data_IF_444401703024
#
_entry.id   IF_444401703024
#
_cell.length_a   1.000
_cell.length_b   1.000
_cell.length_c   1.000
_cell.angle_alpha   90.00
_cell.angle_beta   90.00
_cell.angle_gamma   90.00
#
_symmetry.space_group_name_H-M   'P 1'
#
loop_
_entity.id
_entity.type
_entity.pdbx_description
1 polymer ?
#
# COMPACT_ATOMS: atom_id res chain seq x y z
N UNK A 1 -10.56 -4.65 15.93
CA UNK A 1 -10.60 -3.29 16.46
C UNK A 1 -10.06 -2.09 15.78
N UNK A 2 -8.63 -2.07 15.69
CA UNK A 2 -8.04 -0.90 15.06
C UNK A 2 -9.13 -0.29 13.44
N UNK A 3 -9.27 -1.63 12.80
CA UNK A 3 -9.74 -0.86 11.70
C UNK A 3 -11.15 -0.76 11.73
N UNK A 4 -11.81 -0.53 12.19
CA UNK A 4 -13.82 -0.30 12.92
C UNK A 4 -13.47 1.23 13.32
N UNK A 5 -12.33 1.60 14.09
CA UNK A 5 -12.20 3.05 13.94
C UNK A 5 -12.10 3.73 12.22
N UNK A 6 -12.88 4.83 11.94
CA UNK A 6 -12.26 5.67 10.87
C UNK A 6 -10.99 6.39 11.26
N UNK A 7 -10.45 6.06 11.42
CA UNK A 7 -8.74 6.88 11.53
C UNK A 7 -8.74 6.90 10.08
N UNK A 8 -8.87 8.62 9.87
CA UNK A 8 -8.51 9.37 9.04
C UNK A 8 -6.76 9.62 8.65
N UNK A 9 -6.18 9.93 9.94
CA UNK A 9 -4.94 10.07 10.57
C UNK A 9 -3.84 9.48 9.99
N UNK A 10 -3.53 10.34 8.66
CA UNK A 10 -2.08 9.41 8.09
C UNK A 10 -1.08 8.74 8.81
N UNK A 11 -0.54 9.81 10.00
CA UNK A 11 0.46 9.46 11.16
C UNK A 11 0.13 7.74 12.04
N UNK A 12 -1.21 7.48 12.13
CA UNK A 12 -1.42 6.34 12.64
C UNK A 12 -1.28 5.38 11.47
N UNK A 13 -1.45 5.40 10.30
CA UNK A 13 -1.53 4.53 9.14
C UNK A 13 0.02 4.33 9.34
N UNK A 14 1.21 5.56 9.21
CA UNK A 14 2.41 5.15 9.14
C UNK A 14 2.85 4.12 10.01
N UNK A 15 2.63 4.12 11.19
CA UNK A 15 2.93 3.68 12.71
C UNK A 15 2.06 2.09 11.78
N UNK A 16 0.84 1.81 11.56
CA UNK A 16 0.76 1.10 11.59
C UNK A 16 1.27 -0.13 10.62
N UNK A 17 1.40 0.30 9.07
CA UNK A 17 1.84 -0.26 7.84
C UNK A 17 3.39 -0.24 8.11
N UNK A 18 4.41 0.43 8.64
CA UNK A 18 5.79 0.33 8.22
C UNK A 18 6.23 0.44 10.01
N UNK A 19 5.78 0.47 11.24
CA UNK A 19 6.78 0.68 12.49
C UNK A 19 6.58 0.10 12.94
N UNK A 20 5.19 -0.56 13.67
CA UNK A 20 4.77 -0.90 14.53
C UNK A 20 3.64 -2.83 14.37
N UNK A 21 4.13 -3.25 14.59
CA UNK A 21 3.13 -4.81 14.41
C UNK A 21 2.41 -4.53 15.84
N UNK A 22 0.58 -4.43 15.32
CA UNK A 22 -0.05 -4.60 16.53
C UNK A 22 -0.31 -5.78 16.13
N UNK A 23 -0.46 -7.09 17.03
CA UNK A 23 -0.96 -8.60 17.43
C UNK A 23 -1.74 -9.12 17.32
N UNK A 24 -3.01 -7.50 16.72
CA UNK A 24 -4.51 -7.84 16.35
C UNK A 24 -4.80 -8.55 15.28
N UNK A 25 -3.83 -9.04 14.66
CA UNK A 25 -4.38 -9.77 13.55
C UNK A 25 -3.48 -11.22 13.17
N UNK A 26 -3.95 -11.84 13.19
CA UNK A 26 -3.33 -13.27 13.56
C UNK A 26 -2.79 -13.43 11.93
N UNK A 27 -1.72 -13.29 11.85
CA UNK A 27 -0.78 -13.89 10.58
C UNK A 27 -0.64 -15.46 11.29
N UNK A 28 -0.37 -16.40 9.89
CA UNK A 28 -0.24 -17.52 10.02
C UNK A 28 1.01 -17.66 10.31
N UNK A 29 1.69 -18.78 11.33
CA UNK A 29 2.74 -18.65 12.01
C UNK A 29 4.00 -19.23 10.61
N UNK A 30 3.42 -19.91 9.47
CA UNK A 30 4.07 -20.46 8.83
C UNK A 30 4.49 -18.90 7.41
N UNK A 31 3.56 -17.88 7.72
CA UNK A 31 3.65 -16.35 6.89
C UNK A 31 4.73 -15.74 7.35
N UNK A 32 4.99 -15.45 8.79
CA UNK A 32 6.00 -14.96 9.59
C UNK A 32 7.50 -14.79 8.96
N UNK A 33 7.67 -15.72 8.63
CA UNK A 33 9.15 -15.67 7.77
C UNK A 33 9.28 -14.87 6.72
N UNK A 34 7.91 -14.91 5.50
CA UNK A 34 7.86 -14.23 4.28
C UNK A 34 7.84 -13.02 4.91
N UNK A 35 7.21 -12.51 6.06
CA UNK A 35 7.09 -10.99 6.14
C UNK A 35 8.09 -10.60 7.59
N UNK A 36 9.51 -11.18 7.41
CA UNK A 36 10.64 -10.86 8.00
C UNK A 36 11.20 -9.32 7.81
N UNK A 37 10.82 -8.60 6.47
CA UNK A 37 11.50 -7.18 6.34
C UNK A 37 10.35 -6.50 6.40
N UNK A 38 8.83 -6.73 7.13
CA UNK A 38 8.21 -5.91 7.64
C UNK A 38 8.27 -5.10 9.37
N UNK A 39 8.45 -4.39 9.46
CA UNK A 39 8.51 -4.07 10.83
C UNK A 39 7.00 -3.85 11.33
N UNK A 40 6.56 -3.32 10.62
CA UNK A 40 4.49 -3.28 10.78
C UNK A 40 3.87 -4.07 10.19
N UNK A 41 2.46 -3.92 10.35
CA UNK A 41 2.07 -5.05 9.80
C UNK A 41 1.84 -4.98 8.80
N UNK A 42 2.28 -6.75 8.11
CA UNK A 42 2.37 -6.87 6.50
C UNK A 42 0.77 -7.01 5.80
N UNK A 43 0.53 -6.70 4.56
CA UNK A 43 -0.38 -6.31 3.96
C UNK A 43 -0.95 -7.63 3.68
N UNK A 44 -1.61 -8.46 4.30
CA UNK A 44 -2.31 -9.39 4.06
C UNK A 44 -3.61 -9.28 3.90
N UNK A 45 -3.97 -10.20 2.78
CA UNK A 45 -5.55 -10.89 1.90
C UNK A 45 -6.15 -10.10 2.88
N UNK A 46 -6.33 -10.55 4.07
CA UNK A 46 -7.25 -10.51 5.33
C UNK A 46 -7.57 -9.11 5.58
N UNK A 47 -6.42 -8.60 5.78
CA UNK A 47 -6.32 -7.49 6.44
C UNK A 47 -6.89 -6.40 5.38
N UNK A 48 -6.26 -5.78 4.30
CA UNK A 48 -6.66 -5.31 2.96
C UNK A 48 -8.11 -5.44 2.55
N UNK A 49 -8.59 -6.54 2.32
CA UNK A 49 -9.93 -6.67 2.40
C UNK A 49 -11.03 -6.63 3.33
N UNK A 50 -10.71 -6.31 4.39
CA UNK A 50 -11.41 -5.74 5.81
C UNK A 50 -11.64 -3.72 5.49
N UNK A 51 -10.21 -3.24 4.72
CA UNK A 51 -10.15 -1.79 4.69
C UNK A 51 -11.49 -1.60 3.95
N UNK A 52 -12.34 -0.40 4.23
CA UNK A 52 -13.16 0.03 3.64
C UNK A 52 -12.38 1.01 2.06
N UNK A 53 -13.36 0.79 1.15
CA UNK A 53 -12.70 2.02 0.13
C UNK A 53 -12.35 3.06 0.04
N UNK A 54 -13.04 3.67 0.83
CA UNK A 54 -12.37 5.26 1.50
C UNK A 54 -11.19 5.05 1.97
N UNK A 55 -10.87 3.86 2.68
CA UNK A 55 -9.77 3.77 3.33
C UNK A 55 -8.24 3.56 2.70
N UNK A 56 -8.70 2.90 1.76
CA UNK A 56 -8.27 2.62 0.64
C UNK A 56 -7.52 3.60 -0.20
N UNK A 57 -8.31 4.15 -0.78
CA UNK A 57 -8.19 5.30 -1.03
C UNK A 57 -7.45 6.38 -0.88
N UNK A 58 -7.54 6.55 1.04
CA UNK A 58 -6.95 7.62 1.64
C UNK A 58 -5.24 7.13 1.91
N UNK A 59 -5.32 6.03 1.90
CA UNK A 59 -4.17 5.22 2.39
C UNK A 59 -3.04 4.81 1.31
N UNK A 60 -3.46 4.44 0.10
CA UNK A 60 -2.81 4.34 -1.25
C UNK A 60 -2.39 5.89 -1.41
N UNK A 61 -2.72 6.76 -1.31
CA UNK A 61 -2.35 8.17 -1.31
C UNK A 61 -1.54 8.22 -1.00
N UNK A 62 -1.58 8.48 0.79
CA UNK A 62 -0.51 8.53 1.70
C UNK A 62 0.71 7.91 1.39
N UNK A 63 0.59 7.01 1.45
CA UNK A 63 1.83 5.89 1.02
C UNK A 63 2.69 6.22 -0.11
N UNK A 64 2.04 6.63 -0.91
CA UNK A 64 2.75 6.83 -2.49
C UNK A 64 3.27 8.36 -2.11
N UNK A 65 2.65 9.13 -1.48
CA UNK A 65 3.27 10.23 -1.06
C UNK A 65 4.68 10.40 0.12
N UNK A 66 4.83 8.81 0.76
CA UNK A 66 5.92 8.75 1.61
C UNK A 66 6.99 7.85 0.52
N UNK A 67 6.33 7.32 -0.15
CA UNK A 67 7.01 6.68 -0.91
C UNK A 67 7.73 7.58 -1.94
N UNK A 68 7.40 8.67 -2.48
CA UNK A 68 7.83 10.45 -2.98
C UNK A 68 8.81 11.16 -1.95
N UNK A 69 8.66 11.31 -0.81
CA UNK A 69 9.54 11.95 -0.36
C UNK A 69 10.59 10.98 0.79
N UNK A 70 10.41 9.84 1.43
CA UNK A 70 11.61 9.21 1.90
C UNK A 70 12.02 8.13 1.15
N UNK A 71 11.36 7.72 -0.78
CA UNK A 71 11.78 6.76 -1.06
C UNK A 71 11.37 5.58 -1.21
N UNK A 72 12.18 4.36 -1.49
CA UNK A 72 12.14 3.26 -1.77
C UNK A 72 12.09 2.06 -0.52
N UNK A 73 11.09 1.46 0.04
CA UNK A 73 11.26 0.56 1.29
C UNK A 73 10.44 -0.47 0.39
N UNK A 74 11.25 -1.84 0.88
CA UNK A 74 10.36 -2.79 0.33
C UNK A 74 8.97 -3.32 1.17
N UNK A 75 8.87 -2.96 2.46
CA UNK A 75 7.22 -2.82 3.35
C UNK A 75 6.63 -1.70 2.49
N UNK A 76 6.94 -0.99 2.25
CA UNK A 76 5.81 0.12 1.46
C UNK A 76 5.51 -0.17 0.16
N UNK A 77 6.60 -0.70 -0.43
CA UNK A 77 6.06 -1.30 -2.00
C UNK A 77 5.10 -2.34 -1.83
N UNK A 78 5.40 -3.17 -0.93
CA UNK A 78 4.73 -4.32 -0.91
C UNK A 78 3.00 -3.51 -0.57
N UNK A 79 3.04 -3.00 0.46
CA UNK A 79 1.41 -2.29 1.03
C UNK A 79 1.44 -1.85 -0.82
N UNK A 80 1.56 -1.04 -1.37
CA UNK A 80 1.56 -0.35 -2.46
C UNK A 80 0.18 -1.23 -2.99
N UNK A 81 1.41 -2.58 -3.51
CA UNK A 81 0.93 -3.53 -4.53
C UNK A 81 -0.71 -3.71 -4.02
N UNK A 82 -0.48 -4.27 -2.96
CA UNK A 82 -1.84 -4.90 -2.03
C UNK A 82 -2.44 -4.12 -2.09
N UNK A 83 -2.55 -2.72 -2.13
CA UNK A 83 -3.54 -1.83 -2.12
C UNK A 83 -3.82 -1.16 -3.49
N UNK A 84 -3.33 -0.96 -4.95
CA UNK A 84 -3.47 -1.42 -5.68
C UNK A 84 -4.67 -2.28 -6.10
N UNK A 85 -4.26 -3.76 -5.97
CA UNK A 85 -4.62 -5.07 -6.12
C UNK A 85 -6.19 -5.09 -5.45
N UNK A 86 -6.89 -3.89 -4.85
CA UNK A 86 -8.16 -4.00 -3.81
C UNK A 86 -8.63 -3.12 -4.36
N UNK A 87 -8.16 -2.31 -5.15
CA UNK A 87 -8.49 -0.59 -5.51
C UNK A 87 -9.71 -0.80 -6.43
N UNK A 88 -11.02 -0.73 -6.09
CA UNK A 88 -12.02 -0.60 -6.62
C UNK A 88 -11.99 0.56 -7.60
N UNK A 89 -13.13 0.07 -9.04
CA UNK A 89 -13.23 1.48 -9.77
C UNK A 89 -14.87 2.16 -9.50
N UNK A 90 -14.73 3.69 -9.61
CA UNK A 90 -14.28 4.60 -10.25
C UNK A 90 -13.21 5.05 -9.01
N UNK A 91 -12.02 4.99 -9.98
CA UNK A 91 -10.62 5.69 -9.05
C UNK A 91 -11.29 7.09 -9.06
N UNK A 92 -10.90 7.65 -7.77
CA UNK A 92 -11.18 9.34 -7.38
C UNK A 92 -10.01 10.02 -8.27
N UNK A 93 -10.05 11.20 -8.71
CA UNK A 93 -8.50 11.86 -9.70
C UNK A 93 -7.46 11.79 -8.86
N UNK A 94 -7.36 12.39 -7.68
CA UNK A 94 -6.11 12.30 -6.58
C UNK A 94 -5.30 10.96 -6.78
N UNK A 95 -6.57 10.16 -6.72
CA UNK A 95 -5.56 8.68 -6.57
C UNK A 95 -4.93 8.47 -7.69
N UNK A 96 -5.64 8.69 -9.12
CA UNK A 96 -4.99 9.02 -10.42
C UNK A 96 -4.12 9.25 -10.36
N UNK A 97 -4.38 10.70 -9.33
CA UNK A 97 -2.90 11.32 -9.91
C UNK A 97 -1.78 11.27 -9.16
N UNK A 98 -1.96 10.08 -7.97
CA UNK A 98 -0.64 9.67 -7.14
C UNK A 98 -0.08 8.96 -8.01
N UNK A 99 -0.88 7.76 -8.32
CA UNK A 99 -0.34 6.81 -9.01
C UNK A 99 0.21 6.82 -10.13
N UNK A 100 0.05 8.07 -11.25
CA UNK A 100 0.97 8.24 -12.18
C UNK A 100 2.11 9.30 -11.88
N UNK A 101 2.27 9.75 -10.75
CA UNK A 101 3.65 10.50 -9.59
C UNK A 101 4.95 8.96 -9.70
N UNK A 102 3.54 8.28 -8.93
CA UNK A 102 4.32 6.65 -8.58
C UNK A 102 5.21 6.23 -9.49
N UNK A 103 4.35 6.02 -10.69
CA UNK A 103 4.34 5.45 -12.25
C UNK A 103 6.07 6.60 -13.05
N UNK A 104 5.85 7.48 -12.24
CA UNK A 104 7.08 8.62 -13.29
C UNK A 104 8.21 8.42 -12.25
N UNK A 105 8.11 8.59 -10.73
CA UNK A 105 9.00 8.52 -10.42
C UNK A 105 10.18 6.94 -10.08
N UNK A 106 8.88 5.97 -10.30
CA UNK A 106 9.28 4.41 -10.04
C UNK A 106 10.56 4.19 -11.10
N UNK A 107 9.83 4.68 -12.94
CA UNK A 107 10.74 4.74 -13.57
C UNK A 107 12.28 5.18 -13.88
N UNK A 108 12.78 5.52 -12.68
CA UNK A 108 13.96 6.40 -12.57
C UNK A 108 15.20 5.55 -11.19
N UNK A 109 13.68 4.58 -10.62
CA UNK A 109 14.28 3.68 -9.35
C UNK A 109 14.70 2.54 -9.81
N UNK A 110 13.29 1.60 -11.15
CA UNK A 110 13.27 0.28 -10.53
C UNK A 110 13.81 0.04 -12.60
N UNK A 111 14.67 -0.43 -12.70
CA UNK A 111 14.91 -1.37 -13.62
C UNK A 111 14.67 -2.67 -13.68
N UNK A 112 14.44 -2.73 -12.68
CA UNK A 112 13.96 -4.16 -12.11
C UNK A 112 12.79 -5.01 -12.19
N UNK A 113 11.44 -3.82 -12.22
CA UNK A 113 10.14 -4.06 -11.89
C UNK A 113 9.35 -3.51 -13.08
N UNK A 114 9.83 -4.43 -14.40
CA UNK A 114 8.59 -4.24 -15.49
C UNK A 114 7.16 -4.78 -15.09
N UNK A 115 6.79 -5.63 -14.95
CA UNK A 115 5.74 -6.07 -13.98
C UNK A 115 4.86 -4.99 -13.31
N UNK A 116 5.44 -4.16 -12.74
CA UNK A 116 4.55 -3.39 -11.72
C UNK A 116 4.25 -2.01 -12.88
N UNK A 117 5.27 -1.95 -13.69
CA UNK A 117 4.75 -0.74 -15.05
C UNK A 117 3.93 -1.46 -15.48
N UNK A 118 3.64 -2.88 -16.45
CA UNK A 118 2.70 -3.05 -16.52
C UNK A 118 1.53 -2.87 -16.20
N UNK A 119 1.63 -3.68 -15.19
CA UNK A 119 0.31 -3.71 -14.00
C UNK A 119 0.05 -2.31 -14.08
N UNK A 120 0.28 -1.19 -13.57
CA UNK A 120 0.03 0.24 -13.45
C UNK A 120 -0.77 0.49 -15.27
N UNK A 121 0.53 0.08 -15.82
CA UNK A 121 -0.49 0.72 -17.66
C UNK A 121 -1.52 -0.03 -18.00
N UNK A 122 -2.04 -1.10 -18.15
CA UNK A 122 -3.02 -1.62 -17.41
C UNK A 122 -3.94 -1.10 -17.07
N UNK A 123 -3.83 -0.82 -15.82
CA UNK A 123 -5.07 -0.07 -14.98
C UNK A 123 -5.31 0.94 -15.22
N UNK A 124 -4.23 1.91 -15.61
CA UNK A 124 -4.56 3.08 -16.34
C UNK A 124 -5.16 3.44 -17.16
N UNK A 125 -5.19 2.28 -18.30
CA UNK A 125 -5.49 2.24 -19.53
C UNK A 125 -6.87 1.60 -19.80
N UNK A 126 -7.26 0.85 -18.77
CA UNK A 126 -8.92 0.46 -18.70
C UNK A 126 -9.90 0.63 -17.82
#
# INVERSE_FOLDING_TARGET
VFLKTESYDPEEWRVFCLEERINSFPIKVNDIPRFAHHRGNPPTLQLVFSLSEQQVNILIQYLIDVFLEEGYTRPLFEWIYALMLVLQKPLTHNVCSAIRQLAKHSRNFFANFRDFLYFLCLYLLA
#
